data_IF_462834206441
#
_entry.id   IF_462834206441
#
_cell.length_a   1.000
_cell.length_b   1.000
_cell.length_c   1.000
_cell.angle_alpha   90.00
_cell.angle_beta   90.00
_cell.angle_gamma   90.00
#
_symmetry.space_group_name_H-M   'P 1'
#
loop_
_entity.id
_entity.type
_entity.pdbx_description
1 polymer ?
#
# COMPACT_ATOMS: atom_id res chain seq x y z
N UNK A 1 -1.36 22.47 4.40
CA UNK A 1 -0.14 21.80 4.37
C UNK A 1 -0.65 20.17 5.23
N UNK A 2 -0.74 19.51 4.08
CA UNK A 2 -0.76 17.80 4.39
C UNK A 2 -0.07 17.43 5.49
N UNK A 3 -0.21 16.98 6.92
CA UNK A 3 0.29 16.50 7.95
C UNK A 3 1.24 15.58 7.11
N UNK A 4 2.73 15.28 7.62
CA UNK A 4 4.10 14.71 7.33
C UNK A 4 2.96 13.13 8.17
N UNK A 5 3.22 11.85 7.89
CA UNK A 5 3.29 10.69 8.81
C UNK A 5 4.41 10.66 9.32
N UNK A 6 4.46 9.97 10.78
CA UNK A 6 5.67 9.48 11.51
C UNK A 6 6.63 8.79 10.68
N UNK A 7 7.96 8.86 11.26
CA UNK A 7 8.84 8.31 10.43
C UNK A 7 8.86 6.55 10.44
N UNK A 8 8.35 6.20 11.97
CA UNK A 8 7.65 4.77 12.02
C UNK A 8 6.72 4.10 11.04
N UNK A 9 6.34 5.07 10.20
CA UNK A 9 5.35 4.37 9.09
C UNK A 9 5.67 4.79 7.72
N UNK A 10 6.86 5.27 7.40
CA UNK A 10 7.21 5.03 6.09
C UNK A 10 7.88 3.97 5.86
N UNK A 11 8.11 4.09 4.59
CA UNK A 11 8.78 2.63 3.64
C UNK A 11 7.40 2.23 3.25
N UNK A 12 8.18 0.83 2.91
CA UNK A 12 7.23 -0.26 1.87
C UNK A 12 6.88 -1.09 3.17
N UNK A 13 5.47 -1.84 3.68
CA UNK A 13 5.22 -2.75 4.17
C UNK A 13 4.24 -3.84 3.43
N UNK A 14 5.15 -5.13 3.68
CA UNK A 14 4.20 -5.91 3.52
C UNK A 14 3.26 -6.93 4.59
N UNK A 15 2.03 -7.19 4.31
CA UNK A 15 1.17 -7.98 5.26
C UNK A 15 1.85 -9.54 5.40
N UNK A 16 1.96 -9.79 6.74
CA UNK A 16 2.29 -11.26 6.90
C UNK A 16 1.02 -11.95 7.32
N UNK A 17 0.11 -11.18 7.76
CA UNK A 17 -1.37 -11.97 7.96
C UNK A 17 -2.62 -11.11 8.35
N UNK A 18 -3.62 -11.06 7.88
CA UNK A 18 -5.08 -10.74 8.35
C UNK A 18 -5.61 -11.87 9.38
N UNK A 19 -6.31 -11.30 10.43
CA UNK A 19 -7.07 -12.46 10.88
C UNK A 19 -8.29 -11.70 10.88
N UNK A 20 -9.43 -12.15 10.61
CA UNK A 20 -10.69 -11.54 11.15
C UNK A 20 -11.49 -11.78 12.28
N UNK A 21 -12.26 -11.25 12.70
CA UNK A 21 -13.47 -11.31 14.05
C UNK A 21 -14.24 -12.84 13.92
N UNK A 22 -14.29 -13.40 12.45
CA UNK A 22 -15.24 -14.97 12.39
C UNK A 22 -14.42 -15.64 12.42
N UNK A 23 -13.07 -15.67 12.94
CA UNK A 23 -12.00 -16.59 12.69
C UNK A 23 -11.14 -16.93 11.35
N UNK A 24 -11.92 -16.34 9.97
CA UNK A 24 -10.95 -16.49 9.08
C UNK A 24 -9.52 -15.64 9.07
N UNK A 25 -8.91 -16.31 8.02
CA UNK A 25 -7.25 -16.04 8.24
C UNK A 25 -6.32 -15.62 6.46
N UNK A 26 -5.87 -14.66 6.14
CA UNK A 26 -5.25 -15.14 4.80
C UNK A 26 -3.67 -14.46 5.09
N UNK A 27 -2.75 -15.13 4.58
CA UNK A 27 -1.27 -15.23 4.73
C UNK A 27 -1.14 -15.02 3.45
N UNK A 28 -1.60 -15.62 2.07
CA UNK A 28 -1.04 -15.95 0.75
C UNK A 28 -1.13 -14.67 0.08
N UNK A 29 -2.23 -13.95 0.12
CA UNK A 29 -2.35 -12.46 -0.62
C UNK A 29 -1.16 -11.91 -1.13
N UNK A 30 -0.71 -11.25 -1.42
CA UNK A 30 0.11 -10.66 -1.88
C UNK A 30 -0.55 -8.97 -1.66
N UNK A 31 -0.12 -8.74 -0.42
CA UNK A 31 -0.63 -7.40 -0.10
C UNK A 31 0.79 -6.61 0.04
N UNK A 32 0.46 -5.15 -0.27
CA UNK A 32 1.87 -4.22 -0.33
C UNK A 32 1.51 -2.39 0.16
N UNK A 33 1.55 -1.73 0.82
CA UNK A 33 1.73 -0.81 1.23
C UNK A 33 2.71 -0.08 1.34
N UNK A 34 2.62 1.05 0.18
CA UNK A 34 4.08 1.82 0.46
C UNK A 34 3.46 3.66 0.67
N UNK A 35 3.98 3.53 2.09
CA UNK A 35 3.78 4.99 2.54
C UNK A 35 5.04 6.02 2.44
N UNK A 36 4.95 6.86 2.00
CA UNK A 36 5.69 8.34 1.71
C UNK A 36 5.77 9.40 3.12
N UNK A 37 5.71 10.77 2.74
CA UNK A 37 5.40 11.58 3.90
C UNK A 37 3.94 11.83 3.83
N UNK A 38 3.45 11.44 3.30
CA UNK A 38 1.82 11.71 3.08
C UNK A 38 1.17 11.03 1.99
N UNK A 39 1.85 10.54 1.07
CA UNK A 39 0.87 10.08 -0.46
C UNK A 39 1.14 8.37 0.32
N UNK A 40 0.29 7.42 -0.25
CA UNK A 40 0.60 6.07 -0.13
C UNK A 40 -0.54 5.76 -1.58
N UNK A 41 0.19 4.35 -1.46
CA UNK A 41 -0.59 3.65 -2.21
C UNK A 41 -0.60 2.10 -1.59
N UNK A 42 -1.65 1.53 -1.76
CA UNK A 42 -2.31 0.31 -1.40
C UNK A 42 -2.59 -0.82 -1.75
N UNK A 43 -1.84 -2.10 -2.13
CA UNK A 43 -2.46 -3.00 -3.24
C UNK A 43 -2.16 -4.54 -2.64
N UNK A 44 -3.56 -4.81 -2.95
CA UNK A 44 -3.77 -6.67 -3.00
C UNK A 44 -4.69 -7.11 -3.83
N UNK A 45 -3.92 -7.91 -3.82
CA UNK A 45 -3.80 -9.22 -5.05
C UNK A 45 -3.91 -10.09 -4.44
N UNK A 46 -5.42 -11.29 -4.35
CA UNK A 46 -5.47 -12.29 -4.39
C UNK A 46 -4.58 -13.66 -4.56
N UNK A 47 -4.11 -15.03 -3.81
CA UNK A 47 -2.98 -15.90 -4.70
C UNK A 47 -3.41 -16.34 -6.10
N UNK A 48 -4.77 -16.84 -5.69
CA UNK A 48 -5.13 -17.50 -6.77
C UNK A 48 -6.05 -16.56 -8.01
N UNK A 49 -5.31 -15.50 -8.53
CA UNK A 49 -5.84 -14.47 -9.46
C UNK A 49 -6.23 -15.07 -10.41
N UNK A 50 -7.68 -15.49 -10.82
CA UNK A 50 -8.25 -15.95 -11.95
C UNK A 50 -9.24 -14.79 -12.74
N UNK A 51 -9.93 -13.72 -11.67
CA UNK A 51 -10.51 -12.95 -11.70
C UNK A 51 -9.73 -11.29 -11.02
N UNK A 52 -9.43 -10.54 -11.91
CA UNK A 52 -8.76 -9.13 -11.82
C UNK A 52 -9.67 -8.17 -10.53
N UNK A 53 -11.25 -8.85 -10.75
CA UNK A 53 -11.91 -7.86 -10.13
C UNK A 53 -12.09 -8.21 -8.80
N UNK A 54 -11.25 -9.18 -7.84
CA UNK A 54 -11.16 -9.62 -6.72
C UNK A 54 -9.55 -8.91 -6.12
N UNK A 55 -9.41 -8.45 -7.01
CA UNK A 55 -8.10 -7.18 -6.42
C UNK A 55 -8.46 -5.62 -5.93
N UNK A 56 -7.81 -5.68 -5.04
CA UNK A 56 -8.33 -4.24 -4.41
C UNK A 56 -6.69 -3.65 -4.55
N UNK A 57 -6.87 -2.28 -4.74
CA UNK A 57 -5.96 -1.29 -4.36
C UNK A 57 -6.49 0.09 -4.95
N UNK A 58 -5.70 1.19 -3.92
CA UNK A 58 -5.65 2.31 -4.27
C UNK A 58 -4.73 3.42 -3.93
N UNK A 59 -4.80 4.48 -4.27
CA UNK A 59 -3.80 5.93 -4.17
C UNK A 59 -4.36 6.69 -3.01
N UNK A 60 -3.61 7.42 -2.00
CA UNK A 60 -3.97 8.10 -1.31
C UNK A 60 -2.95 9.09 -0.73
N UNK A 61 -3.33 9.87 0.38
CA UNK A 61 -3.09 10.44 1.68
C UNK A 61 -3.23 9.84 3.12
N UNK A 62 -2.46 9.44 3.91
CA UNK A 62 -2.46 9.06 5.21
C UNK A 62 -2.46 10.53 5.85
N UNK A 63 -3.73 10.10 6.86
CA UNK A 63 -3.05 11.17 8.18
C UNK A 63 -2.86 10.23 9.75
N UNK A 64 -2.01 10.55 10.25
CA UNK A 64 -1.61 9.97 11.09
C UNK A 64 -1.24 10.63 12.38
N UNK A 65 -1.74 10.11 13.95
CA UNK A 65 -2.15 11.27 14.77
C UNK A 65 -0.04 10.81 15.40
N UNK A 66 0.54 12.07 15.85
CA UNK A 66 1.70 11.16 16.86
C UNK A 66 1.87 10.46 17.43
N UNK A 67 3.10 9.58 17.47
CA UNK A 67 2.92 8.59 17.95
C UNK A 67 3.79 8.53 19.10
N UNK A 68 2.83 7.87 20.68
CA UNK A 68 2.71 8.04 21.76
C UNK A 68 3.76 6.53 22.18
N UNK A 69 4.52 6.81 23.32
CA UNK A 69 4.80 5.50 23.93
C UNK A 69 4.21 4.99 24.78
N UNK A 70 3.27 4.15 25.59
CA UNK A 70 2.63 3.94 26.31
C UNK A 70 3.39 3.15 27.64
N UNK A 71 3.13 3.35 29.00
CA UNK A 71 3.89 2.59 29.96
C UNK A 71 4.62 1.47 29.68
N UNK A 72 3.93 1.03 29.16
CA UNK A 72 4.73 -0.54 28.52
C UNK A 72 5.88 -0.37 27.40
N UNK A 73 6.19 0.62 27.42
CA UNK A 73 6.87 0.92 25.98
C UNK A 73 6.71 0.46 24.27
N UNK A 74 4.97 0.37 24.48
CA UNK A 74 4.87 -0.20 23.27
C UNK A 74 4.54 1.03 22.48
N UNK A 75 4.48 1.77 21.02
CA UNK A 75 4.61 2.72 20.33
C UNK A 75 3.37 2.43 19.55
N UNK A 76 2.49 3.19 19.61
CA UNK A 76 1.24 3.75 19.33
C UNK A 76 0.74 4.86 18.41
N UNK A 77 -0.05 4.87 17.68
CA UNK A 77 -0.87 6.13 16.79
C UNK A 77 -2.20 5.43 16.25
N UNK A 78 -2.43 6.42 15.53
CA UNK A 78 -4.15 6.21 14.53
C UNK A 78 -3.70 6.63 13.68
N UNK A 79 -4.39 6.32 12.38
CA UNK A 79 -4.16 6.54 10.98
C UNK A 79 -5.48 6.35 9.99
N UNK A 80 -5.91 7.30 9.11
CA UNK A 80 -7.03 7.55 8.49
C UNK A 80 -6.23 7.37 6.97
N UNK A 81 -6.93 6.58 6.10
CA UNK A 81 -6.60 6.94 4.63
C UNK A 81 -7.03 7.27 3.69
N UNK A 82 -7.14 8.69 3.36
CA UNK A 82 -8.29 9.12 2.34
C UNK A 82 -7.37 8.81 0.81
N UNK A 83 -9.05 8.10 0.44
CA UNK A 83 -8.51 7.19 -1.37
C UNK A 83 -9.30 7.51 -2.11
N UNK A 84 -10.04 8.23 -2.13
CA UNK A 84 -10.69 9.27 -2.45
C UNK A 84 -10.79 10.55 -3.43
N UNK A 85 -10.05 10.99 -3.24
CA UNK A 85 -10.01 12.73 -3.40
C UNK A 85 -9.97 12.66 -5.12
N UNK A 86 -9.90 14.25 -4.82
CA UNK A 86 -10.34 14.57 -6.58
C UNK A 86 -8.57 13.50 -7.55
N UNK A 87 -7.48 13.33 -7.06
CA UNK A 87 -6.59 12.97 -8.07
C UNK A 87 -6.32 11.55 -7.19
N UNK A 88 -7.24 10.72 -6.86
CA UNK A 88 -6.94 9.55 -5.86
C UNK A 88 -7.05 8.58 -7.39
N UNK A 89 -7.03 7.33 -7.17
CA UNK A 89 -7.45 6.16 -8.10
C UNK A 89 -7.74 5.31 -6.88
N UNK A 90 -8.82 4.32 -7.04
CA UNK A 90 -8.89 3.61 -6.28
C UNK A 90 -10.03 2.16 -7.15
N UNK A 91 -9.61 0.99 -7.19
CA UNK A 91 -10.59 0.02 -7.67
C UNK A 91 -11.45 -0.65 -6.93
N UNK A 92 -11.68 -0.75 -5.60
CA UNK A 92 -12.21 -1.81 -4.54
C UNK A 92 -13.14 -0.56 -4.40
N UNK A 93 -14.51 -1.15 -4.12
CA UNK A 93 -15.48 -0.56 -3.07
C UNK A 93 -14.92 0.39 -2.07
N UNK A 94 -15.21 1.03 -1.55
CA UNK A 94 -15.63 2.03 -0.12
C UNK A 94 -15.25 1.24 1.19
N UNK A 95 -14.08 0.73 1.60
CA UNK A 95 -14.05 -0.09 2.53
C UNK A 95 -15.02 -0.27 4.12
N UNK A 96 -15.27 -1.41 4.23
CA UNK A 96 -16.45 -1.73 5.15
C UNK A 96 -16.22 -1.31 6.12
N UNK A 97 -14.65 -0.68 6.46
CA UNK A 97 -14.72 -0.28 8.18
C UNK A 97 -13.87 0.47 7.74
N UNK A 98 -14.32 1.86 8.13
CA UNK A 98 -13.91 3.38 7.31
C UNK A 98 -13.27 4.12 9.03
N UNK A 99 -13.15 2.97 10.09
CA UNK A 99 -12.42 3.94 11.47
C UNK A 99 -10.80 3.45 11.45
N UNK A 100 -10.42 4.59 11.93
CA UNK A 100 -8.88 5.18 11.78
C UNK A 100 -8.24 3.62 12.42
N UNK A 101 -6.92 3.11 11.52
CA UNK A 101 -6.60 1.92 12.08
C UNK A 101 -5.87 2.36 13.70
N UNK A 102 -5.98 1.25 14.14
CA UNK A 102 -5.30 1.37 15.53
C UNK A 102 -3.33 0.83 14.87
N UNK A 103 -2.39 1.22 15.44
CA UNK A 103 -1.14 0.69 14.78
C UNK A 103 -0.50 0.78 16.24
N UNK A 104 -0.04 -0.54 16.23
CA UNK A 104 0.90 -0.84 17.49
C UNK A 104 2.26 -1.14 17.12
N UNK A 105 3.40 -0.67 16.90
CA UNK A 105 5.05 -1.36 16.60
C UNK A 105 5.82 -2.02 17.62
N UNK A 106 6.64 -3.07 17.11
CA UNK A 106 7.23 -3.51 17.91
C UNK A 106 8.79 -2.74 18.20
N UNK A 107 9.46 -2.83 19.05
CA UNK A 107 10.46 -2.36 19.84
C UNK A 107 10.99 -1.06 18.64
N UNK A 108 12.08 -2.21 17.36
CA UNK A 108 12.56 -1.67 16.20
C UNK A 108 12.16 -1.36 15.31
N UNK A 109 10.70 -0.84 15.19
CA UNK A 109 9.91 -0.85 14.29
C UNK A 109 10.21 -1.24 13.21
N UNK A 110 9.86 -2.52 12.89
CA UNK A 110 10.13 -3.59 11.26
C UNK A 110 8.76 -4.55 11.22
N UNK A 111 8.11 -4.34 12.42
CA UNK A 111 7.12 -5.17 12.87
C UNK A 111 5.82 -4.11 13.09
N UNK A 112 4.95 -3.57 12.66
CA UNK A 112 3.39 -3.34 13.05
C UNK A 112 2.12 -3.79 13.04
N UNK A 113 1.72 -3.86 14.06
CA UNK A 113 -0.13 -4.73 14.01
C UNK A 113 -0.67 -3.51 14.10
N UNK A 114 -1.79 -3.80 13.13
CA UNK A 114 -2.69 -2.85 12.79
C UNK A 114 -4.14 -3.53 13.55
N UNK A 115 -4.98 -2.69 13.91
CA UNK A 115 -6.31 -3.23 14.54
C UNK A 115 -7.49 -2.83 14.11
N UNK A 116 -8.45 -2.90 13.67
CA UNK A 116 -9.37 -2.02 13.86
C UNK A 116 -10.30 -1.96 15.14
N UNK A 117 -10.57 -0.87 15.21
CA UNK A 117 -11.59 0.09 16.35
C UNK A 117 -12.72 -1.44 16.80
N UNK A 118 -13.66 -1.55 16.10
CA UNK A 118 -14.08 -2.44 16.04
C UNK A 118 -14.13 -3.99 16.20
N UNK A 119 -12.61 -4.21 16.23
CA UNK A 119 -12.14 -5.75 16.55
C UNK A 119 -12.47 -6.53 14.72
N UNK A 120 -12.79 -5.48 14.44
CA UNK A 120 -13.70 -6.69 13.00
C UNK A 120 -12.06 -7.08 12.56
N UNK A 121 -10.92 -7.06 12.60
CA UNK A 121 -9.96 -7.82 11.91
C UNK A 121 -8.17 -7.05 12.64
N UNK A 122 -7.67 -7.72 12.96
CA UNK A 122 -5.72 -7.92 12.54
C UNK A 122 -4.81 -8.09 11.80
N UNK A 123 -4.42 -7.11 11.31
CA UNK A 123 -3.38 -7.30 10.31
C UNK A 123 -1.83 -7.56 11.01
N UNK A 124 -0.40 -7.91 10.36
CA UNK A 124 0.48 -7.81 10.95
C UNK A 124 1.36 -7.91 9.80
N UNK A 125 2.31 -6.59 9.57
CA UNK A 125 2.99 -5.83 8.66
C UNK A 125 4.40 -5.68 8.83
N UNK A 126 5.20 -5.60 7.93
CA UNK A 126 6.44 -6.27 8.09
C UNK A 126 7.26 -4.86 7.18
N UNK A 127 8.08 -4.30 7.36
CA UNK A 127 8.61 -3.16 7.06
C UNK A 127 9.12 -3.98 6.26
N UNK A 128 9.85 -3.48 4.43
CA UNK A 128 10.74 -4.19 3.82
C UNK A 128 12.28 -3.59 4.08
N UNK A 129 13.08 -3.84 4.65
CA UNK A 129 14.31 -3.37 4.93
C UNK A 129 15.00 -2.44 4.04
N UNK A 130 15.47 -1.07 4.33
CA UNK A 130 16.10 -0.33 3.88
C UNK A 130 15.17 0.86 2.72
N UNK A 131 13.55 0.18 2.75
CA UNK A 131 12.63 0.98 1.93
C UNK A 131 12.05 2.11 2.37
N UNK A 132 12.52 2.44 3.38
CA UNK A 132 12.49 4.34 4.23
C UNK A 132 13.44 5.22 3.88
N UNK A 133 14.58 4.80 2.94
CA UNK A 133 16.13 5.01 2.66
C UNK A 133 15.76 6.17 1.42
N UNK A 134 14.59 5.51 0.56
CA UNK A 134 14.27 6.65 -0.66
C UNK A 134 12.99 6.71 -0.50
N UNK A 135 12.43 7.84 -0.59
CA UNK A 135 10.61 7.82 -0.89
C UNK A 135 10.57 8.89 -1.96
N UNK A 136 10.01 8.23 -3.04
CA UNK A 136 9.42 9.48 -4.63
C UNK A 136 7.85 9.38 -4.91
N UNK A 137 7.49 10.28 -4.96
CA UNK A 137 6.17 10.49 -5.16
C UNK A 137 6.38 10.68 -7.32
N UNK A 138 5.88 10.29 -8.03
CA UNK A 138 5.71 11.03 -9.11
C UNK A 138 4.61 10.62 -10.01
N UNK A 139 4.03 12.36 -10.30
CA UNK A 139 2.84 12.05 -11.23
C UNK A 139 3.02 12.84 -12.94
N UNK A 140 2.89 12.27 -13.46
CA UNK A 140 3.08 12.84 -15.27
C UNK A 140 1.69 13.50 -15.33
N UNK A 141 0.48 12.44 -15.34
CA UNK A 141 -0.18 13.39 -15.73
C UNK A 141 -1.50 12.63 -14.54
N UNK A 142 -2.76 12.89 -15.16
CA UNK A 142 -4.15 12.43 -13.72
C UNK A 142 -4.11 10.78 -13.92
N UNK A 143 -3.37 9.94 -15.23
CA UNK A 143 -3.40 8.49 -15.67
C UNK A 143 -2.25 8.19 -14.95
N UNK A 144 -1.17 8.25 -15.11
CA UNK A 144 0.25 7.90 -14.74
C UNK A 144 0.54 8.46 -13.56
N UNK A 145 0.65 7.03 -11.77
CA UNK A 145 1.38 7.65 -10.97
C UNK A 145 2.37 6.99 -10.91
N UNK A 146 3.42 6.94 -9.83
CA UNK A 146 4.50 6.14 -9.43
C UNK A 146 4.62 6.66 -7.96
N UNK A 147 4.92 5.55 -7.09
CA UNK A 147 5.09 5.54 -6.04
C UNK A 147 6.22 4.37 -5.81
N UNK A 148 7.28 5.09 -4.98
CA UNK A 148 8.85 4.22 -4.52
C UNK A 148 9.29 4.49 -3.47
N UNK A 149 9.36 3.02 -2.83
CA UNK A 149 10.26 3.13 -1.54
C UNK A 149 11.18 2.03 -1.44
N UNK A 150 12.54 2.71 -1.23
CA UNK A 150 13.40 1.88 -1.38
C UNK A 150 14.02 0.97 -3.21
N UNK A 151 13.83 -0.15 -3.34
CA UNK A 151 13.88 -1.21 -4.12
C UNK A 151 12.77 -1.33 -4.67
N UNK A 152 11.48 -1.04 -4.30
CA UNK A 152 10.32 -1.25 -4.26
C UNK A 152 9.37 -0.34 -4.81
N UNK A 153 9.08 -0.19 -6.32
CA UNK A 153 7.79 0.77 -6.78
C UNK A 153 6.29 0.27 -6.86
N UNK A 154 5.67 1.12 -7.36
CA UNK A 154 4.55 0.54 -7.92
C UNK A 154 3.75 1.58 -9.03
N UNK A 155 3.63 1.26 -9.92
CA UNK A 155 3.19 2.19 -11.08
C UNK A 155 1.50 1.50 -11.44
N UNK A 156 0.91 2.91 -11.39
CA UNK A 156 -0.47 3.19 -11.20
C UNK A 156 -0.47 3.50 -12.60
N UNK A 157 -1.67 2.55 -13.97
CA UNK A 157 -1.99 3.49 -14.78
C UNK A 157 -3.44 3.50 -14.72
N UNK A 158 -4.08 4.31 -15.00
CA UNK A 158 -5.75 4.63 -15.11
C UNK A 158 -5.99 5.22 -16.65
N UNK A 159 -6.10 4.43 -17.61
CA UNK A 159 -6.93 3.96 -18.83
C UNK A 159 -8.43 4.44 -18.75
N UNK A 160 -8.96 4.53 -17.48
CA UNK A 160 -10.60 4.64 -17.19
C UNK A 160 -10.87 5.99 -18.78
N UNK A 161 -11.41 5.55 -19.58
CA UNK A 161 -11.85 6.59 -20.50
C UNK A 161 -13.36 7.29 -19.64
N UNK A 162 -14.28 7.72 -20.33
CA UNK A 162 -15.79 8.02 -19.52
C UNK A 162 -16.48 6.63 -18.87
N UNK A 163 -15.86 5.33 -19.92
CA UNK A 163 -16.60 4.10 -19.33
C UNK A 163 -16.33 4.11 -17.73
N UNK A 164 -15.06 4.19 -17.32
CA UNK A 164 -14.62 4.17 -15.92
C UNK A 164 -14.68 2.53 -15.35
N UNK A 165 -14.33 1.62 -16.76
CA UNK A 165 -14.29 0.02 -16.58
C UNK A 165 -12.66 0.07 -15.24
N UNK A 166 -12.82 -0.67 -14.46
CA UNK A 166 -12.11 -1.48 -13.63
C UNK A 166 -10.89 -2.23 -14.22
N UNK A 167 -11.17 -2.66 -15.35
CA UNK A 167 -9.97 -3.47 -16.02
C UNK A 167 -9.03 -3.05 -16.92
N UNK A 168 -8.98 -1.47 -17.11
CA UNK A 168 -8.62 -0.08 -17.48
C UNK A 168 -7.28 0.59 -16.51
N UNK A 169 -7.63 -0.07 -15.25
CA UNK A 169 -6.84 0.22 -14.27
C UNK A 169 -6.02 -0.65 -14.14
N UNK A 170 -4.41 -0.35 -14.23
CA UNK A 170 -3.23 -0.87 -13.67
C UNK A 170 -2.83 -0.79 -11.88
N UNK A 171 -2.38 -1.57 -10.93
CA UNK A 171 -1.34 -1.39 -10.09
C UNK A 171 -0.39 -2.19 -10.20
N UNK A 172 1.30 -2.22 -10.96
CA UNK A 172 2.14 -2.81 -11.01
C UNK A 172 2.78 -2.90 -9.77
N UNK A 173 3.22 -3.61 -9.60
CA UNK A 173 4.44 -3.87 -7.95
C UNK A 173 5.43 -4.33 -9.44
N UNK A 174 6.78 -3.50 -8.40
CA UNK A 174 7.96 -3.58 -9.21
C UNK A 174 9.10 -3.64 -8.46
N UNK A 175 10.57 -4.57 -9.22
CA UNK A 175 11.82 -4.93 -8.22
C UNK A 175 13.00 -4.23 -9.46
N UNK A 176 13.75 -3.83 -9.44
CA UNK A 176 14.83 -3.55 -9.89
C UNK A 176 15.57 -4.85 -9.91
N UNK A 177 16.22 -5.19 -11.64
CA UNK A 177 17.10 -6.00 -12.19
C UNK A 177 18.54 -5.81 -12.26
N UNK A 178 18.89 -4.53 -12.33
CA UNK A 178 20.00 -4.10 -12.71
C UNK A 178 20.29 -2.62 -12.64
N UNK A 179 20.96 -2.24 -11.03
CA UNK A 179 21.41 -1.10 -10.03
C UNK A 179 20.06 -0.18 -10.30
N UNK A 180 19.45 -0.24 -10.61
CA UNK A 180 17.68 0.71 -10.54
C UNK A 180 17.18 0.73 -11.50
N UNK A 181 18.48 0.46 -12.96
CA UNK A 181 18.11 1.25 -14.09
C UNK A 181 17.57 0.02 -15.21
N UNK A 182 16.83 -0.65 -15.06
CA UNK A 182 15.85 -1.57 -15.73
C UNK A 182 14.89 -1.89 -14.14
N UNK A 183 13.81 -2.09 -14.17
CA UNK A 183 12.39 -2.82 -13.50
C UNK A 183 11.65 -3.50 -13.96
N UNK A 184 11.14 -4.40 -13.04
CA UNK A 184 10.53 -5.97 -13.69
C UNK A 184 9.06 -6.19 -12.93
N UNK A 185 7.75 -6.26 -13.22
CA UNK A 185 6.64 -6.36 -12.91
C UNK A 185 6.97 -7.84 -11.84
N UNK A 186 6.18 -7.43 -10.89
CA UNK A 186 6.80 -8.61 -9.78
C UNK A 186 5.19 -9.40 -9.27
N UNK A 187 4.57 -7.98 -9.62
CA UNK A 187 3.00 -8.63 -9.09
C UNK A 187 2.28 -7.11 -10.07
N UNK A 188 0.71 -7.91 -10.13
CA UNK A 188 0.36 -6.77 -10.90
C UNK A 188 -1.08 -7.09 -10.64
N UNK A 189 -2.38 -6.09 -11.19
CA UNK A 189 -4.12 -6.05 -10.70
C UNK A 189 -4.32 -6.67 -12.00
N UNK A 190 -3.36 -6.07 -12.69
CA UNK A 190 -4.09 -6.93 -14.35
C UNK A 190 -2.93 -8.49 -14.49
N UNK A 191 -4.11 -9.88 -15.42
CA UNK A 191 -3.61 -10.58 -15.37
C UNK A 191 -2.20 -10.82 -16.29
N UNK A 192 -0.93 -11.95 -16.12
CA UNK A 192 -0.11 -11.94 -17.52
C UNK A 192 1.32 -10.66 -17.90
N UNK A 193 1.09 -10.16 -16.54
CA UNK A 193 2.01 -9.01 -16.56
C UNK A 193 3.95 -9.56 -15.99
N UNK A 194 3.21 -10.34 -15.33
CA UNK A 194 4.66 -10.63 -14.21
C UNK A 194 5.48 -11.33 -15.28
N UNK A 195 7.16 -10.57 -14.68
CA UNK A 195 8.06 -10.57 -15.81
C UNK A 195 8.56 -9.65 -16.61
N UNK A 196 7.71 -8.93 -17.32
CA UNK A 196 8.10 -7.91 -18.32
C UNK A 196 8.56 -6.57 -17.45
N UNK A 197 9.00 -6.30 -18.41
CA UNK A 197 10.25 -5.29 -18.14
C UNK A 197 9.17 -3.60 -18.35
N UNK A 198 8.98 -2.84 -17.22
CA UNK A 198 8.97 -1.24 -17.20
C UNK A 198 9.78 -0.20 -16.90
N UNK A 199 9.53 0.68 -17.59
CA UNK A 199 10.76 2.06 -17.33
C UNK A 199 9.64 2.70 -16.02
N UNK A 200 10.28 2.83 -14.82
CA UNK A 200 10.04 4.24 -13.83
C UNK A 200 10.37 4.99 -13.60
N UNK A 201 10.94 5.50 -14.27
CA UNK A 201 11.77 6.73 -14.80
C UNK A 201 12.27 6.89 -13.24
N UNK A 202 13.04 6.65 -12.64
CA UNK A 202 13.85 6.86 -11.20
C UNK A 202 14.88 7.66 -11.21
#
# INVERSE_FOLDING_TARGET
MAERVPDLLLGAWRRASIVNVDGTSDTDSIVLWLQLESAMVDVRIPVDMEDPSACEASTGRTRCTPVETGGDGIRRATAEWHTRGPDDIAIHPVSPFPEPGLLEWNEDGSVMIERAPSGAYVEEWHRVPGSADRLVEHRTDSRHRLYAAGDLAVVVTDDRGDDRSLFEVEFAICEPVDDRARWRIVASTLPGRIGEGLDVGL
#
